data_IF_580490830243
#
_entry.id   IF_580490830243
#
_cell.length_a   1.000
_cell.length_b   1.000
_cell.length_c   1.000
_cell.angle_alpha   90.00
_cell.angle_beta   90.00
_cell.angle_gamma   90.00
#
_symmetry.space_group_name_H-M   'P 1'
#
loop_
_entity.id
_entity.type
_entity.pdbx_description
1 polymer ?
#
# COMPACT_ATOMS: atom_id res chain seq x y z
N UNK A 1 -34.59 -8.37 5.93
CA UNK A 1 -33.48 -7.75 6.82
C UNK A 1 -32.01 -8.34 5.74
N UNK A 2 -31.22 -7.39 5.17
CA UNK A 2 -30.73 -7.12 4.22
C UNK A 2 -29.29 -8.44 4.07
N UNK A 3 -29.53 -9.33 3.24
CA UNK A 3 -28.06 -10.81 3.11
C UNK A 3 -27.27 -9.93 1.84
N UNK A 4 -27.03 -8.75 1.71
CA UNK A 4 -25.99 -8.17 0.95
C UNK A 4 -24.56 -7.41 1.41
N UNK A 5 -23.95 -7.43 2.65
CA UNK A 5 -23.34 -6.54 3.63
C UNK A 5 -21.29 -7.54 3.03
N UNK A 6 -21.89 -8.69 2.91
CA UNK A 6 -20.10 -9.60 2.91
C UNK A 6 -20.03 -10.18 1.42
N UNK A 7 -19.96 -9.57 0.71
CA UNK A 7 -19.09 -9.32 -0.36
C UNK A 7 -18.11 -8.70 -0.70
N UNK A 8 -16.89 -9.51 -1.30
CA UNK A 8 -15.78 -8.48 -1.12
C UNK A 8 -15.75 -8.32 -2.22
N UNK A 9 -15.64 -6.68 -2.40
CA UNK A 9 -16.00 -5.73 -3.58
C UNK A 9 -14.46 -6.46 -4.63
N UNK A 10 -14.86 -6.30 -6.21
CA UNK A 10 -13.78 -6.67 -7.18
C UNK A 10 -12.79 -5.19 -6.97
N UNK A 11 -11.67 -6.21 -6.40
CA UNK A 11 -10.70 -5.24 -6.34
C UNK A 11 -9.42 -4.66 -7.64
N UNK A 12 -9.82 -3.45 -7.94
CA UNK A 12 -9.18 -3.39 -9.20
C UNK A 12 -7.64 -2.79 -8.72
N UNK A 13 -6.72 -3.18 -8.47
CA UNK A 13 -4.90 -2.51 -7.82
C UNK A 13 -4.26 -3.24 -8.85
N UNK A 14 -3.20 -2.40 -8.95
CA UNK A 14 -1.74 -2.98 -9.48
C UNK A 14 -1.29 -4.18 -8.75
N UNK A 15 -1.15 -5.46 -9.36
CA UNK A 15 -0.29 -6.56 -8.93
C UNK A 15 1.25 -6.50 -9.27
N UNK A 16 2.19 -6.20 -8.26
CA UNK A 16 3.36 -5.74 -8.48
C UNK A 16 4.01 -7.58 -8.50
N UNK A 17 4.62 -8.00 -9.63
CA UNK A 17 4.71 -9.72 -9.53
C UNK A 17 6.58 -9.59 -8.59
N UNK A 18 6.17 -10.74 -7.42
CA UNK A 18 7.57 -10.57 -6.88
C UNK A 18 8.49 -11.31 -7.90
N UNK A 19 8.67 -11.85 -8.98
CA UNK A 19 9.57 -13.11 -10.08
C UNK A 19 10.33 -11.70 -10.84
N UNK A 20 10.36 -10.79 -10.51
CA UNK A 20 10.94 -9.73 -11.48
C UNK A 20 12.30 -9.36 -10.17
N UNK A 21 13.77 -9.20 -10.62
CA UNK A 21 14.50 -8.70 -9.71
C UNK A 21 14.74 -6.97 -9.03
N UNK A 22 13.78 -6.58 -10.08
CA UNK A 22 13.47 -5.42 -9.24
C UNK A 22 12.54 -5.13 -8.50
N UNK A 23 11.09 -5.83 -8.66
CA UNK A 23 9.96 -5.77 -7.69
C UNK A 23 10.11 -6.99 -6.31
N UNK A 24 10.90 -7.74 -6.32
CA UNK A 24 11.83 -8.53 -5.23
C UNK A 24 11.64 -8.01 -3.70
N UNK A 25 12.31 -6.73 -3.89
CA UNK A 25 12.34 -6.03 -2.58
C UNK A 25 10.78 -5.11 -2.50
N UNK A 26 10.97 -5.36 -1.11
CA UNK A 26 9.71 -4.64 -0.18
C UNK A 26 9.69 -2.85 0.05
N UNK A 27 10.33 -2.94 -0.64
CA UNK A 27 10.59 -0.99 -0.65
C UNK A 27 10.91 -0.76 -1.36
N UNK A 28 10.65 -1.19 -2.58
CA UNK A 28 10.53 -1.07 -4.44
C UNK A 28 8.87 -0.92 -4.14
N UNK A 29 8.55 -1.57 -3.76
CA UNK A 29 6.79 -2.08 -4.11
C UNK A 29 6.71 -1.01 -3.44
N UNK A 30 6.70 -0.60 -1.89
CA UNK A 30 6.24 0.80 -1.50
C UNK A 30 6.52 2.10 -2.10
N UNK A 31 7.83 2.36 -2.88
CA UNK A 31 8.18 3.55 -3.44
C UNK A 31 7.22 3.34 -4.52
N UNK A 32 6.75 2.48 -5.46
CA UNK A 32 6.29 2.40 -6.59
C UNK A 32 4.44 2.92 -5.21
N UNK A 33 3.84 2.40 -4.56
CA UNK A 33 2.85 2.67 -4.11
C UNK A 33 2.56 4.57 -3.84
N UNK A 34 3.67 4.66 -2.93
CA UNK A 34 4.04 6.43 -2.69
C UNK A 34 3.92 7.02 -3.80
N UNK A 35 4.65 6.47 -5.42
CA UNK A 35 4.23 7.46 -6.45
C UNK A 35 3.15 7.86 -7.02
N UNK A 36 1.93 6.16 -6.96
CA UNK A 36 0.83 6.07 -7.31
C UNK A 36 -0.53 7.02 -6.71
N UNK A 37 -0.67 8.26 -8.02
CA UNK A 37 -2.02 9.19 -7.15
C UNK A 37 -2.80 8.65 -7.86
N UNK A 38 -3.50 7.91 -6.83
CA UNK A 38 -4.66 7.30 -6.74
C UNK A 38 -6.17 8.27 -6.82
N UNK A 39 -5.87 9.31 -6.03
CA UNK A 39 -6.89 10.53 -5.82
C UNK A 39 -7.40 11.52 -6.85
N UNK A 40 -5.60 12.06 -7.76
CA UNK A 40 -6.16 12.46 -8.92
C UNK A 40 -6.19 11.48 -9.95
N UNK A 41 -6.09 10.15 -9.98
CA UNK A 41 -7.37 9.26 -10.80
C UNK A 41 -8.36 9.42 -10.88
N UNK A 42 -8.88 8.64 -9.40
CA UNK A 42 -10.21 8.74 -9.17
C UNK A 42 -10.84 9.89 -9.59
N UNK A 43 -10.44 11.26 -9.60
CA UNK A 43 -10.50 12.72 -9.89
C UNK A 43 -10.71 12.73 -11.32
N UNK A 44 -9.25 12.80 -11.96
CA UNK A 44 -9.74 12.53 -13.53
C UNK A 44 -10.37 11.89 -14.75
N UNK A 45 -10.26 10.54 -14.14
CA UNK A 45 -10.35 9.49 -14.95
C UNK A 45 -11.91 8.87 -14.57
N UNK A 46 -12.02 8.57 -13.41
CA UNK A 46 -13.28 8.16 -12.64
C UNK A 46 -14.68 8.93 -11.88
N UNK A 47 -14.28 10.41 -12.05
CA UNK A 47 -15.55 10.83 -11.35
C UNK A 47 -15.83 11.15 -9.97
N UNK A 48 -14.26 10.97 -9.21
CA UNK A 48 -14.60 10.33 -7.71
C UNK A 48 -15.86 8.77 -7.35
N UNK A 49 -16.16 7.68 -8.51
CA UNK A 49 -16.88 7.66 -8.38
C UNK A 49 -15.93 6.00 -6.88
N UNK A 50 -14.72 6.32 -7.09
CA UNK A 50 -14.47 5.33 -6.93
C UNK A 50 -13.60 5.27 -5.07
N UNK A 51 -14.00 4.43 -4.29
CA UNK A 51 -12.87 4.56 -2.92
C UNK A 51 -11.87 3.60 -2.67
N UNK A 52 -11.03 4.35 -2.06
CA UNK A 52 -9.40 3.51 -2.29
C UNK A 52 -9.62 2.35 -1.31
N UNK A 53 -9.21 1.34 -1.99
CA UNK A 53 -8.66 -0.29 -1.07
C UNK A 53 -7.35 -0.26 -0.08
N UNK A 54 -7.66 -0.47 1.52
CA UNK A 54 -6.67 -0.34 2.19
C UNK A 54 -6.98 -1.42 2.66
N UNK A 55 -7.32 -2.37 2.53
CA UNK A 55 -7.87 -3.82 3.04
C UNK A 55 -7.89 -4.93 1.75
N UNK A 56 -7.26 -6.47 1.83
CA UNK A 56 -7.29 -7.20 1.15
C UNK A 56 -9.17 -8.01 1.10
N UNK A 57 -9.75 -7.70 2.62
CA UNK A 57 -10.56 -8.45 3.01
C UNK A 57 -11.80 -6.99 3.08
N UNK A 58 -11.97 -5.98 1.98
CA UNK A 58 -12.50 -4.58 2.32
C UNK A 58 -13.89 -5.09 2.42
N UNK A 59 -14.56 -4.64 3.02
CA UNK A 59 -16.08 -4.54 3.80
C UNK A 59 -16.49 -5.99 3.79
N UNK A 60 -15.47 -6.99 4.57
CA UNK A 60 -15.94 -7.70 5.52
C UNK A 60 -15.51 -7.78 6.67
N UNK A 61 -16.30 -8.38 7.86
CA UNK A 61 -15.45 -8.58 9.26
C UNK A 61 -13.85 -8.89 9.27
N UNK A 62 -13.17 -9.49 8.02
CA UNK A 62 -12.00 -9.75 8.59
C UNK A 62 -11.08 -8.94 7.76
N UNK A 63 -11.88 -7.86 7.48
CA UNK A 63 -10.71 -6.09 7.41
C UNK A 63 -9.89 -5.64 8.01
N UNK A 64 -8.90 -5.88 8.32
CA UNK A 64 -7.79 -5.51 9.24
C UNK A 64 -8.60 -3.88 9.10
N UNK A 65 -9.09 -3.25 10.39
CA UNK A 65 -8.96 -1.90 10.53
C UNK A 65 -8.33 -1.42 11.68
N UNK A 66 -8.04 -1.95 12.84
CA UNK A 66 -7.58 -1.71 14.15
C UNK A 66 -6.04 -2.60 14.35
N UNK A 67 -5.41 -2.54 15.15
CA UNK A 67 -4.54 -3.19 16.09
C UNK A 67 -4.82 -4.69 16.22
N UNK A 68 -3.90 -5.61 15.71
CA UNK A 68 -4.09 -6.90 16.05
C UNK A 68 -4.83 -7.18 17.74
N UNK A 69 -5.72 -8.28 17.46
CA UNK A 69 -6.22 -8.36 19.41
C UNK A 69 -5.42 -9.23 19.35
N UNK A 70 -5.92 -9.56 21.38
CA UNK A 70 -4.98 -10.56 21.76
C UNK A 70 -4.89 -12.26 20.85
N UNK A 71 -6.14 -12.72 20.21
CA UNK A 71 -5.96 -13.27 19.58
C UNK A 71 -5.46 -13.58 18.10
N UNK A 72 -5.64 -12.28 17.55
CA UNK A 72 -4.51 -12.75 16.48
C UNK A 72 -3.10 -12.42 16.60
N UNK A 73 -2.70 -12.15 17.61
CA UNK A 73 -1.05 -11.79 18.14
C UNK A 73 -0.61 -13.26 18.25
N UNK A 74 -1.90 -14.06 19.47
CA UNK A 74 -1.67 -15.22 19.44
C UNK A 74 -0.92 -16.13 18.01
N UNK A 75 -2.30 -15.95 16.85
CA UNK A 75 -1.37 -16.51 15.12
C UNK A 75 -0.66 -15.95 14.82
N UNK A 76 -0.20 -14.56 15.05
CA UNK A 76 0.89 -13.75 14.77
C UNK A 76 2.43 -13.75 15.37
N UNK A 77 2.68 -14.59 16.54
CA UNK A 77 3.49 -14.97 17.71
C UNK A 77 4.42 -16.04 16.66
N UNK A 78 4.27 -17.23 16.55
CA UNK A 78 5.05 -18.07 15.18
C UNK A 78 5.88 -17.32 14.02
N UNK A 79 5.12 -16.18 13.87
CA UNK A 79 5.43 -15.56 12.55
C UNK A 79 6.17 -14.47 12.52
N UNK A 80 6.50 -13.66 14.26
CA UNK A 80 6.69 -12.63 13.95
C UNK A 80 7.98 -12.28 13.38
N UNK A 81 9.18 -13.83 12.80
CA UNK A 81 10.53 -13.17 12.62
C UNK A 81 10.58 -13.30 11.29
N UNK A 82 9.29 -13.25 10.00
CA UNK A 82 9.07 -13.20 9.09
C UNK A 82 8.32 -11.85 8.69
N UNK A 83 7.61 -11.68 9.43
CA UNK A 83 6.60 -10.50 9.84
C UNK A 83 7.33 -8.98 9.68
N UNK A 84 7.14 -7.76 9.45
CA UNK A 84 7.43 -6.26 9.33
C UNK A 84 7.09 -5.96 11.04
N UNK A 85 7.72 -5.09 11.77
CA UNK A 85 7.23 -5.02 12.87
C UNK A 85 6.46 -3.87 12.95
N UNK A 86 6.29 -3.38 11.40
CA UNK A 86 5.24 -2.19 11.89
C UNK A 86 3.71 -3.24 11.81
N UNK A 87 3.52 -4.31 11.32
CA UNK A 87 2.14 -5.05 11.32
C UNK A 87 1.59 -4.60 13.20
N UNK A 88 2.18 -4.34 14.03
CA UNK A 88 2.06 -4.79 15.24
C UNK A 88 2.09 -3.39 15.83
N UNK A 89 2.37 -2.26 15.28
CA UNK A 89 2.57 -1.04 15.54
C UNK A 89 2.12 0.09 14.91
N UNK A 90 1.26 0.04 13.69
CA UNK A 90 1.03 0.85 12.44
C UNK A 90 0.24 0.02 12.08
N UNK A 91 -1.31 1.13 11.79
CA UNK A 91 -2.36 0.58 11.06
C UNK A 91 -1.96 1.05 9.55
N UNK A 92 -2.07 0.17 9.11
CA UNK A 92 -1.84 0.34 7.29
C UNK A 92 -2.75 1.07 6.65
N UNK A 93 -2.19 2.55 6.44
CA UNK A 93 -2.97 3.19 5.58
C UNK A 93 -2.18 3.54 3.96
N UNK A 94 -3.13 3.00 3.18
CA UNK A 94 -2.45 3.68 1.71
C UNK A 94 -2.29 5.89 1.65
N UNK A 95 -1.23 5.67 0.79
CA UNK A 95 -0.47 7.03 1.38
C UNK A 95 -1.62 7.90 0.10
N UNK A 96 -2.78 8.97 1.17
CA UNK A 96 -3.50 9.73 0.27
C UNK A 96 -2.53 11.35 -0.08
N UNK A 97 -3.20 11.81 -1.18
CA UNK A 97 -2.73 12.46 -2.18
C UNK A 97 -3.58 13.88 -2.01
N UNK A 98 -3.65 14.96 -2.71
CA UNK A 98 -4.43 16.10 -2.50
C UNK A 98 -5.32 16.45 -3.74
N UNK A 99 -5.08 15.53 -4.93
CA UNK A 99 -5.49 14.98 -6.03
C UNK A 99 -5.36 16.31 -7.14
N UNK A 100 -4.42 17.10 -7.02
CA UNK A 100 -4.08 18.20 -7.81
C UNK A 100 -3.18 17.70 -8.88
N UNK A 101 -2.69 16.62 -8.45
CA UNK A 101 -1.98 16.01 -9.71
C UNK A 101 -0.07 16.45 -9.35
N UNK A 102 -0.12 16.98 -8.09
CA UNK A 102 1.36 17.68 -7.52
C UNK A 102 1.46 16.87 -6.73
N UNK A 103 1.92 15.76 -6.22
CA UNK A 103 1.78 15.31 -4.69
C UNK A 103 3.47 14.85 -4.38
N UNK A 104 4.45 16.25 -4.34
CA UNK A 104 5.63 16.19 -4.09
C UNK A 104 6.17 15.52 -3.01
N UNK A 105 5.49 15.46 -1.91
CA UNK A 105 5.57 15.06 -0.41
C UNK A 105 5.86 13.52 -0.74
N UNK A 106 4.74 12.80 -1.39
CA UNK A 106 5.34 11.47 -1.88
C UNK A 106 5.44 11.16 -2.58
N UNK A 107 6.21 11.72 -3.60
CA UNK A 107 7.18 11.80 -4.64
C UNK A 107 8.68 11.63 -3.98
N UNK A 108 8.79 12.62 -2.83
CA UNK A 108 9.78 12.75 -1.98
C UNK A 108 10.31 11.88 -1.40
N UNK A 109 9.22 10.99 -0.65
CA UNK A 109 9.07 10.05 0.12
C UNK A 109 9.94 8.62 -0.70
N UNK A 110 8.95 8.73 -2.03
CA UNK A 110 9.22 7.46 -3.10
C UNK A 110 10.65 7.47 -3.51
N UNK A 111 11.23 8.84 -3.21
CA UNK A 111 12.73 8.59 -3.99
C UNK A 111 13.47 8.36 -2.77
N UNK A 112 13.34 8.62 -1.35
CA UNK A 112 14.29 8.14 -0.31
C UNK A 112 14.20 6.92 -0.42
N UNK A 113 12.92 6.20 -0.12
CA UNK A 113 12.21 5.10 0.03
C UNK A 113 13.66 4.30 -1.10
N UNK A 114 13.59 4.66 -2.52
CA UNK A 114 13.93 4.17 -3.73
C UNK A 114 15.77 3.89 -3.73
N UNK A 115 15.97 5.12 -2.65
CA UNK A 115 17.49 5.29 -2.83
C UNK A 115 17.71 4.43 -1.76
N UNK A 116 17.27 3.87 -0.61
CA UNK A 116 17.73 2.80 0.75
C UNK A 116 17.25 1.48 0.01
N UNK A 117 16.87 1.61 -1.12
CA UNK A 117 16.39 -0.31 -1.56
C UNK A 117 17.71 0.15 -3.03
N UNK A 118 18.82 0.73 -2.99
CA UNK A 118 19.75 1.02 -4.05
C UNK A 118 19.50 0.84 -5.76
N UNK A 119 17.92 1.18 -5.56
CA UNK A 119 17.02 1.31 -6.82
C UNK A 119 17.48 3.17 -7.27
N UNK A 120 18.22 3.73 -7.26
CA UNK A 120 18.10 5.23 -7.87
C UNK A 120 20.04 5.83 -7.58
N UNK A 121 20.94 4.98 -6.91
CA UNK A 121 22.59 5.39 -6.97
C UNK A 121 23.16 5.65 -8.54
N UNK A 122 22.56 4.88 -9.60
CA UNK A 122 23.20 4.96 -10.59
C UNK A 122 23.18 6.71 -12.07
N UNK A 123 21.72 7.43 -11.42
CA UNK A 123 21.46 8.55 -12.00
C UNK A 123 22.39 10.06 -11.41
N UNK A 124 23.48 9.56 -10.54
CA UNK A 124 24.11 11.56 -9.76
C UNK A 124 25.27 10.87 -9.75
N UNK A 125 26.30 9.85 -10.49
CA UNK A 125 27.26 10.38 -10.68
C UNK A 125 28.02 9.57 -11.61
N UNK A 126 27.86 10.44 -12.69
CA UNK A 126 28.30 10.10 -14.11
C UNK A 126 28.52 11.88 -14.53
N UNK A 127 29.31 12.70 -14.20
CA UNK A 127 30.07 14.23 -15.06
C UNK A 127 31.55 13.87 -14.92
#
# INVERSE_FOLDING_TARGET
MSKRTNQPRIRAGWRLISNGPVFSDRRVREAITLAFDFEWMNKALFYNAWSRTNSYFQNTEYAARNYPDAAELVLLAPMKKDLPPEVFTQIYQPPVSKGDGYDRDNLLKSRQTSQRSGLGAEGSATR
#
